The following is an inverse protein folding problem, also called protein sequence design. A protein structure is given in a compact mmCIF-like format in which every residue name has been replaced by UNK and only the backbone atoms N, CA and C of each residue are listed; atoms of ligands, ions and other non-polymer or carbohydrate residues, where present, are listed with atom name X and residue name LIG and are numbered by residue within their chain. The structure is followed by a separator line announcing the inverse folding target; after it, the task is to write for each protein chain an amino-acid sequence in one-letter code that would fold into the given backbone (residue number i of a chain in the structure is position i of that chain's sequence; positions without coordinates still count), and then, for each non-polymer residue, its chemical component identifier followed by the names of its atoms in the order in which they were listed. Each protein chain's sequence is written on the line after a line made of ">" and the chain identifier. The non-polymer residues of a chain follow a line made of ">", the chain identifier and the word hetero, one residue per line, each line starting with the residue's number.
data_IF_805807237696
#
_entry.id   IF_805807237696
#
_cell.length_a   1.000
_cell.length_b   1.000
_cell.length_c   1.000
_cell.angle_alpha   90.00
_cell.angle_beta   90.00
_cell.angle_gamma   90.00
#
_symmetry.space_group_name_H-M   'P 1'
#
loop_
_entity.id
_entity.type
_entity.pdbx_description
1 polymer ?
#
# COMPACT_ATOMS: atom_id res chain seq x y z
N UNK A 1 -11.13 -3.38 3.50
CA UNK A 1 -10.46 -4.28 2.45
C UNK A 1 -9.56 -4.46 1.52
N UNK A 2 -8.37 -4.87 0.78
CA UNK A 2 -7.81 -4.44 0.06
C UNK A 2 -8.61 -4.64 -1.33
N UNK A 3 -8.12 -3.52 -2.43
CA UNK A 3 -8.97 -3.49 -3.89
C UNK A 3 -8.14 -5.35 -4.49
N UNK A 4 -6.56 -5.28 -4.45
CA UNK A 4 -6.67 -6.65 -4.82
C UNK A 4 -7.52 -7.71 -4.35
N UNK A 5 -7.81 -8.41 -5.21
CA UNK A 5 -9.16 -9.52 -5.07
C UNK A 5 -8.12 -10.63 -4.37
N UNK A 6 -8.46 -12.03 -3.52
CA UNK A 6 -7.94 -12.98 -2.74
C UNK A 6 -7.00 -12.73 -1.71
N UNK A 7 -6.81 -11.56 -1.58
CA UNK A 7 -6.02 -10.66 -0.37
C UNK A 7 -6.52 -11.58 0.43
N UNK A 8 -5.93 -12.11 1.86
CA UNK A 8 -6.39 -12.32 3.27
C UNK A 8 -5.17 -11.77 3.87
N UNK A 9 -6.09 -10.51 4.91
CA UNK A 9 -5.39 -9.84 5.57
C UNK A 9 -5.39 -10.05 6.86
N UNK A 10 -3.54 -10.46 7.86
CA UNK A 10 -3.49 -10.97 8.76
C UNK A 10 -3.90 -10.45 9.70
N UNK A 11 -4.68 -11.31 10.89
CA UNK A 11 -5.47 -10.76 12.50
C UNK A 11 -4.62 -9.62 12.99
N UNK A 12 -3.26 -9.61 13.30
CA UNK A 12 -2.20 -8.41 13.69
C UNK A 12 -2.77 -7.31 12.72
N UNK A 13 -2.55 -7.29 11.77
CA UNK A 13 -2.97 -5.82 10.70
C UNK A 13 -4.43 -5.48 11.12
N UNK A 14 -5.23 -6.27 11.38
CA UNK A 14 -6.84 -5.79 11.85
C UNK A 14 -6.59 -5.60 12.95
N UNK A 15 -6.35 -6.35 14.36
CA UNK A 15 -6.32 -5.53 15.30
C UNK A 15 -5.04 -4.53 15.44
N UNK A 16 -4.71 -4.14 14.52
CA UNK A 16 -3.59 -2.41 14.29
C UNK A 16 -4.63 -1.83 14.19
N UNK A 17 -5.53 -2.38 12.88
CA UNK A 17 -6.44 -0.56 12.96
C UNK A 17 -7.10 -0.74 13.86
N UNK A 18 -7.76 -1.76 14.43
CA UNK A 18 -8.89 -1.23 14.92
C UNK A 18 -8.53 -0.77 16.53
N UNK A 19 -7.47 -1.17 16.84
CA UNK A 19 -6.63 -0.41 18.03
C UNK A 19 -6.37 1.02 17.55
N UNK A 20 -5.89 2.03 16.69
CA UNK A 20 -5.54 2.72 15.78
C UNK A 20 -7.15 3.51 15.94
N UNK A 21 -8.48 2.83 15.23
CA UNK A 21 -9.77 3.62 14.91
C UNK A 21 -10.22 3.47 16.56
N UNK A 22 -10.03 2.87 17.76
CA UNK A 22 -10.06 3.04 19.05
C UNK A 22 -9.49 3.70 19.67
N UNK A 23 -8.40 4.01 19.16
CA UNK A 23 -7.87 5.08 19.65
C UNK A 23 -8.03 6.51 19.16
N UNK A 24 -8.03 6.85 18.14
CA UNK A 24 -8.87 7.90 17.47
C UNK A 24 -10.22 8.23 18.08
N UNK A 25 -11.24 7.18 18.57
CA UNK A 25 -12.04 7.80 18.68
C UNK A 25 -12.02 8.13 20.41
N UNK A 26 -11.27 7.55 20.69
CA UNK A 26 -10.72 8.15 22.53
C UNK A 26 -10.61 9.31 22.83
N UNK A 27 -9.45 10.27 21.47
CA UNK A 27 -9.33 11.41 21.42
C UNK A 27 -10.20 12.18 20.97
N UNK A 28 -11.55 12.05 20.72
CA UNK A 28 -12.60 12.77 20.58
C UNK A 28 -13.37 12.92 18.93
N UNK A 29 -12.24 11.84 17.66
CA UNK A 29 -12.74 12.24 16.31
C UNK A 29 -13.85 10.96 16.37
N UNK A 30 -14.84 11.00 15.33
CA UNK A 30 -15.81 10.36 14.61
C UNK A 30 -15.35 9.12 13.83
N UNK A 31 -15.41 7.92 14.05
CA UNK A 31 -14.25 7.13 12.83
C UNK A 31 -15.90 6.12 12.67
N UNK A 32 -16.39 5.99 11.62
CA UNK A 32 -17.41 5.05 10.85
C UNK A 32 -16.87 4.23 9.43
N UNK A 33 -17.10 2.90 9.47
CA UNK A 33 -16.66 2.06 8.85
C UNK A 33 -17.82 2.89 7.23
N UNK A 34 -16.54 2.85 6.04
CA UNK A 34 -17.42 3.03 4.64
C UNK A 34 -17.13 1.56 3.87
N UNK A 35 -17.74 1.64 2.55
CA UNK A 35 -17.50 0.83 1.83
C UNK A 35 -16.41 1.12 1.01
N UNK A 36 -15.36 -0.26 0.69
CA UNK A 36 -14.36 0.17 -0.26
C UNK A 36 -14.56 0.88 -1.76
N UNK A 37 -13.69 2.33 -1.33
CA UNK A 37 -14.01 2.94 -2.64
C UNK A 37 -12.90 3.06 -3.78
N UNK A 38 -12.68 2.03 -3.80
CA UNK A 38 -12.04 1.53 -4.78
C UNK A 38 -12.49 -0.48 -5.39
N UNK A 39 -12.77 -0.43 -6.41
CA UNK A 39 -12.86 -1.85 -6.84
C UNK A 39 -11.65 -2.50 -7.65
N UNK A 40 -12.22 -4.38 -8.22
CA UNK A 40 -10.84 -4.46 -8.38
C UNK A 40 -10.02 -3.95 -9.94
N UNK A 41 -10.69 -3.55 -10.67
CA UNK A 41 -10.42 -3.03 -11.67
C UNK A 41 -9.31 -2.08 -11.70
N UNK A 42 -9.23 -1.44 -10.30
CA UNK A 42 -8.17 -0.33 -10.54
C UNK A 42 -6.88 -0.51 -10.01
N UNK A 43 -6.65 -2.09 -9.50
CA UNK A 43 -5.58 -2.88 -9.68
C UNK A 43 -5.02 -3.15 -11.23
N UNK A 44 -5.75 -4.07 -12.15
CA UNK A 44 -5.74 -4.56 -13.00
C UNK A 44 -5.22 -3.33 -14.32
N UNK A 45 -5.66 -2.12 -13.78
CA UNK A 45 -5.03 -0.69 -14.51
C UNK A 45 -4.22 -0.48 -14.45
N UNK A 46 -3.30 -0.61 -12.84
CA UNK A 46 -2.27 -0.32 -12.32
C UNK A 46 -1.50 -1.36 -13.14
N UNK A 47 -1.73 -2.56 -13.11
CA UNK A 47 -0.58 -4.25 -13.14
C UNK A 47 -0.24 -3.42 -14.46
N UNK A 48 -1.08 -3.04 -15.65
CA UNK A 48 -0.82 -2.52 -16.97
C UNK A 48 0.11 -1.46 -17.03
N UNK A 49 -0.39 -0.41 -16.68
CA UNK A 49 0.53 0.94 -16.64
C UNK A 49 1.90 0.95 -15.92
N UNK A 50 2.16 0.14 -14.78
CA UNK A 50 3.53 -0.14 -14.06
C UNK A 50 4.51 -0.87 -15.10
N UNK A 51 3.66 -1.99 -15.66
CA UNK A 51 4.62 -3.06 -16.56
C UNK A 51 4.75 -2.19 -17.67
N UNK A 52 4.14 -0.98 -18.15
CA UNK A 52 4.90 -0.56 -19.14
C UNK A 52 5.74 0.65 -18.65
N UNK A 53 5.45 0.70 -17.64
CA UNK A 53 6.74 1.78 -16.89
C UNK A 53 8.11 1.27 -17.15
N UNK A 54 8.20 0.28 -16.75
CA UNK A 54 9.08 -0.72 -16.59
C UNK A 54 9.90 -0.18 -17.45
N UNK A 55 9.50 0.02 -18.89
CA UNK A 55 10.29 0.30 -20.06
C UNK A 55 10.69 1.18 -20.49
N UNK A 56 10.33 2.35 -19.53
CA UNK A 56 10.49 3.90 -19.67
C UNK A 56 11.83 4.32 -19.74
N UNK A 57 12.82 3.85 -19.35
CA UNK A 57 13.97 3.48 -19.46
C UNK A 57 14.70 2.81 -20.89
N UNK A 58 14.77 3.25 -21.79
CA UNK A 58 15.68 2.29 -22.71
C UNK A 58 16.93 1.33 -22.00
N UNK A 59 17.19 -0.12 -22.34
CA UNK A 59 18.72 -0.84 -22.08
C UNK A 59 19.09 -1.08 -23.11
N UNK A 60 20.23 -1.28 -23.25
CA UNK A 60 20.67 -2.29 -23.86
C UNK A 60 20.95 -3.56 -23.54
N UNK A 61 21.41 -4.83 -24.23
CA UNK A 61 21.54 -6.43 -23.69
C UNK A 61 22.84 -6.69 -22.94
N UNK A 62 24.01 -5.48 -22.68
CA UNK A 62 24.54 -5.42 -21.69
C UNK A 62 24.02 -5.26 -20.39
N UNK A 63 22.95 -4.17 -20.19
CA UNK A 63 22.27 -3.37 -19.01
C UNK A 63 21.21 -4.70 -18.54
N UNK A 64 20.53 -4.77 -19.41
CA UNK A 64 19.09 -6.12 -19.79
C UNK A 64 19.70 -7.20 -19.03
N UNK A 65 20.66 -7.58 -19.48
CA UNK A 65 21.35 -8.69 -18.70
C UNK A 65 21.97 -8.53 -16.84
N UNK A 66 22.29 -7.34 -16.74
CA UNK A 66 22.51 -7.15 -15.07
C UNK A 66 20.99 -6.77 -14.08
N UNK A 67 19.87 -7.16 -15.03
CA UNK A 67 18.89 -6.84 -13.98
C UNK A 67 18.35 -8.41 -13.56
N UNK A 68 17.73 -8.29 -12.27
CA UNK A 68 16.91 -8.95 -11.43
C UNK A 68 15.97 -10.02 -12.08
N UNK A 69 15.76 -11.18 -12.16
CA UNK A 69 14.89 -12.04 -12.77
C UNK A 69 13.10 -11.38 -12.50
N UNK A 70 13.22 -10.64 -11.60
CA UNK A 70 11.81 -10.31 -11.23
C UNK A 70 12.04 -9.04 -12.38
N UNK A 71 12.73 -7.97 -12.28
CA UNK A 71 12.65 -6.98 -13.21
C UNK A 71 12.84 -7.37 -14.32
N UNK A 72 13.25 -8.65 -14.94
CA UNK A 72 13.21 -9.05 -16.57
C UNK A 72 11.89 -8.93 -16.87
N UNK A 73 11.11 -10.19 -15.96
CA UNK A 73 9.85 -10.56 -16.07
C UNK A 73 8.76 -9.47 -15.48
N UNK A 74 9.36 -8.57 -15.38
CA UNK A 74 8.07 -7.30 -15.09
C UNK A 74 8.35 -6.53 -16.75
N UNK A 75 9.39 -6.21 -17.04
CA UNK A 75 9.79 -5.36 -18.43
C UNK A 75 9.09 -6.69 -19.53
N UNK A 76 9.26 -7.67 -19.70
CA UNK A 76 9.01 -8.73 -20.30
C UNK A 76 6.64 -8.73 -20.63
N UNK A 77 6.64 -8.23 -18.96
CA UNK A 77 4.67 -7.91 -19.34
C UNK A 77 4.68 -6.80 -19.71
N UNK A 78 5.35 -5.81 -19.70
CA UNK A 78 5.20 -4.32 -19.89
C UNK A 78 5.52 -4.80 -21.47
N UNK A 79 6.50 -5.66 -22.02
CA UNK A 79 6.37 -5.06 -23.53
C UNK A 79 5.35 -6.22 -24.16
N UNK A 80 4.39 -7.05 -23.75
CA UNK A 80 3.36 -7.51 -23.94
C UNK A 80 1.98 -6.74 -23.61
N UNK A 81 1.85 -5.82 -23.58
CA UNK A 81 1.05 -4.77 -23.06
C UNK A 81 0.79 -4.20 -24.03
N UNK A 82 0.06 -4.04 -25.22
CA UNK A 82 -1.02 -3.44 -26.67
C UNK A 82 -0.79 -1.75 -25.82
N UNK A 83 -0.81 -1.11 -27.02
CA UNK A 83 -0.63 0.75 -26.69
C UNK A 83 -2.35 0.79 -26.32
N UNK A 84 -3.54 0.18 -26.81
CA UNK A 84 -4.82 0.19 -26.96
C UNK A 84 -5.02 -0.36 -25.25
N UNK A 85 -4.56 -1.39 -24.77
CA UNK A 85 -4.63 -1.86 -23.62
C UNK A 85 -4.12 -0.68 -22.43
N UNK A 86 -2.64 -0.54 -23.03
CA UNK A 86 -1.99 0.78 -22.16
C UNK A 86 -3.19 1.93 -21.32
N UNK A 87 -3.45 2.35 -22.92
CA UNK A 87 -4.37 3.74 -23.21
C UNK A 87 -5.87 3.57 -22.05
N UNK A 88 -6.39 2.49 -22.23
CA UNK A 88 -7.00 1.85 -21.65
C UNK A 88 -7.00 1.52 -19.75
N UNK A 89 -5.92 1.48 -19.49
CA UNK A 89 -5.41 1.30 -17.88
C UNK A 89 -5.13 2.80 -17.50
N UNK A 90 -4.56 3.88 -18.44
CA UNK A 90 -4.19 4.70 -17.70
C UNK A 90 -5.57 6.00 -17.72
N UNK A 91 -6.88 5.94 -18.55
CA UNK A 91 -8.08 5.60 -18.58
C UNK A 91 -9.14 5.24 -17.62
N UNK A 92 -9.02 4.56 -17.49
CA UNK A 92 -9.56 3.67 -16.07
C UNK A 92 -8.58 3.84 -15.07
N UNK A 93 -8.05 3.70 -14.91
CA UNK A 93 -6.95 4.81 -13.68
C UNK A 93 -7.40 6.15 -13.00
N UNK A 94 -7.66 6.71 -14.24
CA UNK A 94 -8.29 7.95 -13.51
C UNK A 94 -10.00 7.71 -13.33
N UNK A 95 -10.45 7.24 -14.19
CA UNK A 95 -12.09 7.17 -13.53
C UNK A 95 -12.09 6.40 -12.34
N UNK A 96 -11.22 5.63 -11.94
CA UNK A 96 -11.39 4.73 -10.67
C UNK A 96 -10.68 5.95 -9.62
N UNK A 97 -9.73 6.76 -9.73
CA UNK A 97 -9.37 7.63 -8.77
C UNK A 97 -10.42 8.55 -8.63
N UNK A 98 -11.23 9.30 -9.58
CA UNK A 98 -11.93 10.39 -9.58
C UNK A 98 -13.40 9.66 -8.54
N UNK A 99 -13.99 8.19 -8.73
CA UNK A 99 -14.81 7.90 -7.91
C UNK A 99 -14.64 7.36 -6.89
N UNK A 100 -13.24 7.22 -6.46
CA UNK A 100 -12.93 6.69 -4.94
C UNK A 100 -12.55 7.87 -4.53
N UNK A 101 -12.12 9.11 -4.90
CA UNK A 101 -12.02 10.32 -4.09
C UNK A 101 -13.49 11.18 -4.03
N UNK A 102 -14.02 11.06 -5.19
CA UNK A 102 -15.27 11.35 -4.41
C UNK A 102 -16.39 10.95 -3.57
N UNK A 103 -16.10 9.03 -3.30
CA UNK A 103 -16.94 8.70 -2.87
C UNK A 103 -16.13 8.91 -1.08
N UNK A 104 -14.95 9.24 -0.91
CA UNK A 104 -14.59 9.45 0.58
C UNK A 104 -14.61 11.28 0.62
N UNK A 105 -15.34 11.53 -0.08
CA UNK A 105 -15.24 13.54 0.08
C UNK A 105 -15.69 14.21 0.97
N UNK A 106 -16.36 13.21 1.90
CA UNK A 106 -17.38 13.84 3.26
C UNK A 106 -16.11 13.85 4.30
N UNK A 107 -14.97 12.63 4.58
CA UNK A 107 -14.23 12.57 5.13
C UNK A 107 -12.78 13.10 5.60
N UNK A 108 -12.11 13.61 6.15
CA UNK A 108 -11.21 13.71 6.20
C UNK A 108 -9.41 13.33 5.92
N UNK A 109 -10.15 11.85 6.97
CA UNK A 109 -9.12 10.59 6.44
C UNK A 109 -9.69 9.76 6.31
N UNK A 110 -8.69 9.02 5.65
CA UNK A 110 -9.25 7.07 5.58
C UNK A 110 -8.27 6.43 6.63
N UNK A 111 -9.00 5.70 7.29
CA UNK A 111 -7.85 4.63 7.76
C UNK A 111 -7.97 2.95 7.03
N UNK A 112 -6.63 2.82 7.02
CA UNK A 112 -6.40 1.15 6.61
C UNK A 112 -5.45 0.57 7.67
N UNK A 113 -5.37 -0.58 7.68
CA UNK A 113 -3.96 -1.63 7.37
C UNK A 113 -2.91 -0.77 6.44
N UNK A 114 -1.70 -0.55 6.61
CA UNK A 114 -0.71 -0.38 5.92
C UNK A 114 -0.53 -1.63 4.89
N UNK A 115 -0.46 -2.18 5.81
CA UNK A 115 0.35 -4.20 4.58
C UNK A 115 -0.98 -4.94 4.74
N UNK A 116 -1.05 -5.95 4.48
CA UNK A 116 -1.86 -7.60 4.20
C UNK A 116 -0.99 -8.09 5.36
N UNK A 117 0.20 -8.20 5.40
CA UNK A 117 0.23 -9.41 6.23
C UNK A 117 1.90 -8.77 7.36
N UNK A 118 2.19 -9.68 7.80
CA UNK A 118 3.45 -9.02 9.00
C UNK A 118 4.58 -8.81 7.96
N UNK A 119 5.57 -8.51 8.80
CA UNK A 119 6.94 -8.61 8.13
C UNK A 119 7.41 -9.71 7.69
N UNK A 120 7.33 -9.90 6.02
CA UNK A 120 8.24 -11.47 5.65
C UNK A 120 9.58 -11.28 5.48
N UNK A 121 9.84 -12.49 5.70
CA UNK A 121 11.11 -12.72 5.43
C UNK A 121 11.42 -12.66 4.24
N UNK A 122 13.31 -12.29 3.79
CA UNK A 122 14.15 -11.78 2.17
C UNK A 122 13.07 -13.08 1.98
N UNK A 123 13.57 -14.55 2.34
CA UNK A 123 13.27 -15.80 1.45
C UNK A 123 12.11 -15.49 0.74
N UNK A 124 10.96 -15.33 1.58
CA UNK A 124 9.12 -15.70 1.12
C UNK A 124 9.34 -14.68 0.08
N UNK A 125 9.82 -13.63 -0.33
CA UNK A 125 9.22 -13.34 -2.05
C UNK A 125 10.35 -14.36 -2.71
N UNK A 126 11.68 -14.92 -2.68
CA UNK A 126 12.44 -15.29 -3.70
C UNK A 126 12.28 -16.94 -3.85
N UNK A 127 11.27 -17.62 -2.87
CA UNK A 127 11.43 -19.36 -2.44
C UNK A 127 11.70 -20.00 -3.38
N UNK A 128 10.25 -19.56 -4.22
CA UNK A 128 9.90 -20.65 -5.35
C UNK A 128 10.44 -20.05 -6.72
N UNK A 129 11.35 -19.24 -6.80
CA UNK A 129 12.07 -18.98 -8.10
C UNK A 129 11.01 -18.74 -9.30
N UNK A 130 9.87 -18.65 -9.31
CA UNK A 130 9.39 -17.80 -10.33
C UNK A 130 9.23 -16.42 -9.82
N UNK A 131 9.80 -15.78 -10.57
CA UNK A 131 9.43 -13.78 -11.10
C UNK A 131 8.28 -13.49 -11.20
N UNK A 132 7.26 -14.05 -11.12
CA UNK A 132 5.56 -13.52 -11.06
C UNK A 132 5.23 -13.99 -10.23
N UNK A 133 5.13 -15.08 -9.09
CA UNK A 133 4.58 -15.40 -8.26
C UNK A 133 5.43 -14.37 -6.95
N UNK A 134 6.72 -14.05 -7.42
CA UNK A 134 7.38 -13.01 -6.30
C UNK A 134 6.71 -11.81 -6.41
N UNK A 135 6.42 -11.48 -7.73
CA UNK A 135 5.82 -9.95 -7.83
C UNK A 135 4.40 -10.47 -7.37
N UNK A 136 3.36 -11.37 -7.42
CA UNK A 136 2.25 -11.45 -6.72
C UNK A 136 1.68 -11.57 -5.45
N UNK A 137 3.27 -12.08 -4.82
CA UNK A 137 3.63 -11.76 -3.11
C UNK A 137 3.95 -10.92 -2.79
N UNK A 138 4.73 -9.96 -3.25
CA UNK A 138 4.93 -8.40 -3.20
C UNK A 138 3.48 -7.53 -3.12
N UNK A 139 2.70 -8.22 -4.06
CA UNK A 139 1.43 -7.20 -3.94
C UNK A 139 0.80 -7.46 -3.66
N UNK A 140 0.53 -8.76 -2.84
CA UNK A 140 -0.34 -9.30 -2.00
C UNK A 140 0.20 -8.44 -0.71
N UNK A 141 1.12 -8.58 -0.15
CA UNK A 141 1.69 -7.94 0.89
C UNK A 141 1.54 -6.05 1.18
N UNK A 142 1.52 -6.04 0.42
CA UNK A 142 1.39 -3.96 0.15
C UNK A 142 0.19 -3.85 -0.74
N UNK A 143 -0.90 -4.78 -0.25
CA UNK A 143 -2.08 -4.54 -1.24
C UNK A 143 -2.95 -3.33 -0.61
N UNK A 144 -2.88 -2.72 0.02
CA UNK A 144 -3.61 -1.29 0.73
C UNK A 144 -2.82 0.13 -0.07
N UNK A 145 -1.73 -0.25 -0.06
CA UNK A 145 -0.55 1.17 -0.79
C UNK A 145 -1.15 1.72 -2.06
N UNK A 146 -0.74 0.56 -2.68
CA UNK A 146 -1.03 1.20 -4.55
C UNK A 146 -2.36 1.59 -5.34
N UNK A 147 -3.61 1.76 -4.58
CA UNK A 147 -4.58 2.34 -4.61
C UNK A 147 -4.36 4.16 -4.60
N UNK A 148 -3.66 4.19 -3.52
CA UNK A 148 -3.00 5.82 -3.10
C UNK A 148 -1.82 6.23 -3.82
N UNK A 149 -1.22 5.42 -4.60
CA UNK A 149 -0.14 6.22 -5.23
C UNK A 149 -0.89 6.10 -6.68
N UNK A 150 -2.01 5.73 -7.44
CA UNK A 150 -2.88 6.16 -8.38
C UNK A 150 -3.90 7.35 -8.30
N UNK A 151 -4.47 7.74 -6.89
CA UNK A 151 -5.29 8.55 -6.77
C UNK A 151 -4.15 10.21 -6.37
N UNK A 152 -2.75 9.94 -5.97
CA UNK A 152 -2.13 10.44 -5.41
C UNK A 152 -2.34 11.65 -4.23
N UNK A 153 -3.19 10.77 -3.35
CA UNK A 153 -3.60 11.38 -2.30
C UNK A 153 -2.62 11.53 -1.05
N UNK A 154 -2.20 12.27 -0.35
CA UNK A 154 -1.67 12.34 0.71
C UNK A 154 -1.56 10.89 1.81
N UNK A 155 -0.69 10.39 2.18
CA UNK A 155 -0.89 9.25 2.70
C UNK A 155 0.46 8.89 3.66
N UNK A 156 0.46 8.56 5.18
CA UNK A 156 1.57 8.74 6.18
C UNK A 156 1.36 7.00 6.96
N UNK A 157 1.91 6.07 7.35
CA UNK A 157 2.30 5.31 8.26
C UNK A 157 2.26 5.23 9.35
N UNK A 158 1.80 5.20 10.44
CA UNK A 158 2.04 5.90 11.62
C UNK A 158 1.81 3.92 12.47
N UNK A 159 3.55 3.38 13.28
CA UNK A 159 3.28 2.44 14.22
C UNK A 159 2.93 2.23 15.13
N UNK A 160 1.57 2.21 15.60
CA UNK A 160 0.18 1.93 16.67
C UNK A 160 0.34 1.10 17.11
N UNK A 161 1.35 -0.42 16.44
CA UNK A 161 0.65 -1.70 17.60
C UNK A 161 1.77 -2.25 17.09
N UNK A 162 2.43 -3.53 17.74
CA UNK A 162 3.17 -4.33 18.41
C UNK A 162 2.83 -5.84 18.28
N UNK A 163 3.07 -6.22 17.78
CA UNK A 163 2.75 -7.88 18.12
C UNK A 163 3.09 -8.54 18.99
N UNK A 164 1.84 -9.20 19.92
CA UNK A 164 2.24 -9.35 21.30
C UNK A 164 3.64 -10.56 21.52
N UNK A 165 3.91 -11.79 20.49
CA UNK A 165 4.48 -12.58 20.66
C UNK A 165 5.87 -12.38 20.35
N UNK A 166 6.10 -11.71 18.91
CA UNK A 166 7.10 -11.63 18.11
C UNK A 166 7.41 -9.94 17.95
N UNK A 167 7.00 -9.21 18.85
CA UNK A 167 7.37 -7.85 19.01
C UNK A 167 7.71 -7.46 17.54
N UNK A 168 6.89 -7.42 16.31
CA UNK A 168 6.85 -6.59 15.12
C UNK A 168 5.67 -5.62 15.44
N UNK A 169 6.34 -4.28 15.01
CA UNK A 169 5.87 -3.56 14.20
C UNK A 169 4.59 -3.79 13.17
N UNK A 170 3.85 -3.31 13.60
CA UNK A 170 2.40 -3.61 12.34
C UNK A 170 1.93 -1.83 12.28
N UNK A 171 1.98 -1.31 11.02
CA UNK A 171 1.54 0.10 10.47
C UNK A 171 -0.08 -0.01 10.34
N UNK A 172 -0.44 0.92 10.53
CA UNK A 172 -1.68 1.41 10.12
C UNK A 172 -1.67 2.89 9.07
N UNK A 173 -2.77 2.85 7.86
CA UNK A 173 -1.72 4.02 6.68
C UNK A 173 -3.31 5.08 7.44
N UNK A 174 -3.31 6.33 7.22
CA UNK A 174 -4.00 7.23 7.25
C UNK A 174 -3.78 7.89 5.94
N UNK A 175 -4.71 8.39 5.24
CA UNK A 175 -5.26 9.12 4.20
C UNK A 175 -6.13 9.87 4.31
N UNK A 176 -5.32 11.29 3.45
CA UNK A 176 -5.75 12.18 3.84
C UNK A 176 -6.56 12.75 2.40
N UNK A 177 -7.26 13.85 2.41
CA UNK A 177 -7.84 14.28 1.36
C UNK A 177 -6.65 14.58 0.29
N UNK A 178 -6.90 15.32 -1.33
CA UNK A 178 -6.07 15.61 -2.31
C UNK A 178 -5.42 17.05 -1.82
N UNK A 179 -3.88 16.88 -1.59
CA UNK A 179 -3.13 18.13 -1.17
C UNK A 179 -3.30 18.35 0.52
N UNK A 180 -3.88 17.20 1.10
CA UNK A 180 -4.12 18.27 2.43
C UNK A 180 -3.15 17.19 3.94
N UNK A 181 -1.82 17.51 3.76
CA UNK A 181 -1.10 16.67 4.18
C UNK A 181 -0.97 17.55 5.10
N UNK A 182 -1.28 18.88 5.71
CA UNK A 182 -1.58 19.18 6.76
C UNK A 182 -2.56 18.48 7.95
N UNK A 183 -3.71 17.99 7.59
CA UNK A 183 -4.68 17.27 8.34
C UNK A 183 -3.32 15.83 8.90
N UNK A 184 -3.19 15.34 8.13
CA UNK A 184 -2.22 13.69 8.15
C UNK A 184 -1.14 14.38 9.57
N UNK A 185 -0.77 15.32 8.92
CA UNK A 185 0.89 16.00 9.73
C UNK A 185 0.06 16.02 11.51
N UNK A 186 -1.14 16.83 11.67
CA UNK A 186 -1.55 17.40 12.78
C UNK A 186 -2.25 16.06 13.45
N UNK A 187 -2.51 15.08 12.65
CA UNK A 187 -3.39 14.27 13.51
C UNK A 187 -2.12 12.79 13.65
N UNK A 188 -0.86 12.74 13.16
CA UNK A 188 0.05 12.11 13.37
C UNK A 188 0.45 12.37 14.73
N UNK A 189 0.41 13.79 15.43
CA UNK A 189 1.06 14.38 16.02
C UNK A 189 0.40 14.19 17.14
N UNK A 190 -1.08 14.04 17.50
CA UNK A 190 -1.89 13.87 18.32
C UNK A 190 -1.93 12.07 18.64
N UNK A 191 -1.62 11.77 17.71
CA UNK A 191 -1.50 9.77 17.66
C UNK A 191 0.10 9.70 18.38
N UNK A 192 0.88 10.32 18.11
CA UNK A 192 2.48 10.24 19.04
C UNK A 192 2.49 10.47 20.47
N UNK A 193 1.33 11.79 20.36
CA UNK A 193 1.38 12.21 21.69
C UNK A 193 0.80 11.09 22.69
N UNK A 194 -0.38 10.57 22.26
CA UNK A 194 -1.23 9.57 23.07
C UNK A 194 -0.73 8.32 23.02
N UNK A 195 -0.05 7.62 22.02
CA UNK A 195 0.46 6.18 22.06
C UNK A 195 1.81 6.73 21.50
N UNK A 196 3.09 6.95 22.22
CA UNK A 196 4.50 7.05 21.71
C UNK A 196 4.89 5.88 21.37
N UNK A 197 5.77 5.86 20.50
CA UNK A 197 6.61 5.04 19.83
C UNK A 197 8.46 5.19 20.06
N UNK A 198 8.40 6.38 20.54
CA UNK A 198 10.04 6.91 20.19
C UNK A 198 10.93 6.38 20.75
N UNK A 199 10.50 5.35 21.79
CA UNK A 199 11.18 4.49 22.42
C UNK A 199 11.47 3.08 22.44
N UNK A 200 10.32 2.75 21.32
CA UNK A 200 10.33 1.14 21.01
C UNK A 200 11.68 1.34 19.82
N UNK A 201 12.60 0.37 20.42
CA UNK A 201 14.27 0.20 19.13
C UNK A 201 13.96 -1.41 19.19
N UNK A 202 14.47 -1.75 18.02
CA UNK A 202 14.85 -3.35 18.04
C UNK A 202 15.93 -3.63 18.56
N UNK A 203 16.31 -4.56 18.65
CA UNK A 203 17.72 -5.16 19.54
C UNK A 203 19.00 -5.10 19.53
N UNK A 204 19.04 -4.57 17.24
CA UNK A 204 20.00 -4.44 17.04
C UNK A 204 20.25 -2.83 17.11
N UNK A 205 19.60 -1.85 17.31
CA UNK A 205 19.96 -0.63 17.61
C UNK A 205 20.46 -0.20 19.22
N UNK A 206 21.68 -0.06 18.93
CA UNK A 206 22.48 0.43 20.58
C UNK A 206 22.66 1.86 20.48
N UNK A 207 21.97 2.48 21.38
CA UNK A 207 21.88 3.94 21.88
C UNK A 207 23.27 4.04 22.16
#
# INVERSE_FOLDING_TARGET
>A
TPAAPGVEVDPACLAAWEHAAHLLESLGHRVEDIPNPFGPEITEHFIDAWGVQSLSRPLDDEREALLRPVTKAWRAYGRGVSGERFAAAVTGMHRATRRAVAATRDYDVVLTPTLATLPQTVEHFDESGDPLENLGRQSAFSAFTSPYNMTGQPAVSIPLYWTPDAGLPVGVSLVGRPADESTLVSLSAQLEEAAPWRERYTTLWRR
#
